data_IF_762279476881
#
_entry.id   IF_762279476881
#
_cell.length_a   1.000
_cell.length_b   1.000
_cell.length_c   1.000
_cell.angle_alpha   90.00
_cell.angle_beta   90.00
_cell.angle_gamma   90.00
#
_symmetry.space_group_name_H-M   'P 1'
#
loop_
_entity.id
_entity.type
_entity.pdbx_description
1 polymer ?
#
# COMPACT_ATOMS: atom_id res chain seq x y z
N UNK A 1 -17.17 -14.66 4.09
CA UNK A 1 -16.44 -15.62 4.87
C UNK A 1 -15.17 -14.93 5.00
N UNK A 2 -14.59 -14.41 5.92
CA UNK A 2 -13.17 -13.95 5.90
C UNK A 2 -11.92 -15.09 5.69
N UNK A 3 -11.07 -14.81 4.88
CA UNK A 3 -9.78 -15.48 4.54
C UNK A 3 -8.58 -15.17 5.89
N UNK A 4 -9.15 -14.56 7.19
CA UNK A 4 -7.98 -13.87 7.80
C UNK A 4 -9.13 -14.76 9.30
N UNK A 5 -8.77 -15.54 9.92
CA UNK A 5 -9.38 -16.28 10.95
C UNK A 5 -8.67 -15.72 12.29
N UNK A 6 -9.64 -15.59 13.59
CA UNK A 6 -8.66 -15.71 14.88
C UNK A 6 -7.21 -16.11 14.66
N UNK A 7 -7.43 -17.62 14.45
CA UNK A 7 -6.08 -18.20 14.52
C UNK A 7 -4.66 -17.80 14.15
N UNK A 8 -5.06 -17.43 12.37
CA UNK A 8 -4.03 -16.65 11.17
C UNK A 8 -3.92 -15.57 12.16
N UNK A 9 -4.43 -14.68 12.23
CA UNK A 9 -3.64 -13.46 12.53
C UNK A 9 -3.31 -13.06 13.97
N UNK A 10 -3.70 -14.41 15.28
CA UNK A 10 -2.58 -14.58 16.07
C UNK A 10 -1.50 -14.85 16.14
N UNK A 11 -1.52 -15.56 15.05
CA UNK A 11 0.04 -16.35 14.97
C UNK A 11 0.77 -15.21 14.03
N UNK A 12 0.52 -14.29 12.76
CA UNK A 12 0.86 -13.79 12.13
C UNK A 12 1.25 -12.02 13.07
N UNK A 13 0.33 -11.68 14.51
CA UNK A 13 0.35 -11.00 15.50
C UNK A 13 1.82 -11.25 16.28
N UNK A 14 1.68 -12.12 16.97
CA UNK A 14 3.04 -12.46 17.80
C UNK A 14 4.28 -12.50 16.59
N UNK A 15 4.26 -12.58 15.59
CA UNK A 15 5.36 -12.36 14.62
C UNK A 15 6.29 -11.38 14.31
N UNK A 16 5.33 -10.38 14.08
CA UNK A 16 5.15 -9.16 14.23
C UNK A 16 6.21 -8.10 14.64
N UNK A 17 6.52 -8.67 16.33
CA UNK A 17 7.26 -8.29 16.92
C UNK A 17 8.28 -8.58 16.35
N UNK A 18 9.03 -9.20 16.29
CA UNK A 18 10.66 -9.79 16.24
C UNK A 18 10.97 -9.33 14.99
N UNK A 19 10.05 -9.53 13.73
CA UNK A 19 10.13 -9.45 12.38
C UNK A 19 10.42 -7.73 12.45
N UNK A 20 9.94 -7.00 13.14
CA UNK A 20 10.25 -5.73 13.42
C UNK A 20 11.95 -5.26 14.24
N UNK A 21 12.23 -6.14 15.11
CA UNK A 21 13.50 -6.23 16.12
C UNK A 21 14.60 -6.82 15.14
N UNK A 22 14.21 -7.52 14.08
CA UNK A 22 15.41 -8.09 13.43
C UNK A 22 15.65 -7.35 12.30
N UNK A 23 14.47 -6.46 11.45
CA UNK A 23 14.57 -6.60 10.46
C UNK A 23 14.23 -7.34 9.31
N UNK A 24 13.95 -8.53 9.41
CA UNK A 24 13.51 -9.69 8.25
C UNK A 24 11.98 -9.79 7.92
N UNK A 25 12.06 -10.41 7.06
CA UNK A 25 10.72 -10.54 6.07
C UNK A 25 10.11 -11.43 6.95
N UNK A 26 8.98 -11.57 6.87
CA UNK A 26 8.30 -12.82 7.41
C UNK A 26 7.77 -13.73 6.81
N UNK A 27 8.61 -15.01 6.35
CA UNK A 27 8.42 -15.36 5.00
C UNK A 27 6.93 -16.88 5.54
N UNK A 28 6.90 -16.52 7.11
CA UNK A 28 5.45 -17.97 7.39
C UNK A 28 4.68 -16.77 7.52
N UNK A 29 4.19 -15.64 7.58
CA UNK A 29 3.13 -14.89 7.30
C UNK A 29 2.83 -14.94 5.76
N UNK A 30 3.30 -14.73 4.85
CA UNK A 30 3.64 -15.16 3.44
C UNK A 30 2.99 -16.58 3.49
N UNK A 31 3.28 -17.20 3.63
CA UNK A 31 3.26 -18.75 3.76
C UNK A 31 1.52 -19.57 3.95
N UNK A 32 1.20 -18.74 5.43
CA UNK A 32 -0.03 -18.91 6.11
C UNK A 32 -1.25 -18.07 5.74
N UNK A 33 -0.71 -16.76 5.13
CA UNK A 33 -1.59 -15.73 3.91
C UNK A 33 -1.58 -16.68 2.42
N UNK A 34 -1.22 -17.43 2.27
CA UNK A 34 -1.23 -18.54 1.09
C UNK A 34 -1.93 -19.61 0.95
N UNK A 35 -1.65 -20.20 2.23
CA UNK A 35 -2.59 -21.53 2.70
C UNK A 35 -4.07 -21.07 3.00
N UNK A 36 -4.23 -19.78 3.47
CA UNK A 36 -5.45 -19.49 3.63
C UNK A 36 -5.71 -18.70 2.52
N UNK A 37 -5.78 -18.82 1.06
CA UNK A 37 -6.01 -18.86 -0.28
C UNK A 37 -6.37 -16.97 -0.05
N UNK A 38 -5.95 -16.25 0.68
CA UNK A 38 -5.76 -14.74 0.99
C UNK A 38 -5.06 -13.85 -0.15
N UNK A 39 -4.04 -14.48 -1.11
CA UNK A 39 -3.00 -13.92 -2.17
C UNK A 39 -4.60 -14.43 -3.43
N UNK A 40 -5.30 -14.93 -3.32
CA UNK A 40 -6.57 -14.89 -4.77
C UNK A 40 -7.57 -14.68 -4.06
N UNK A 41 -7.74 -14.11 -3.25
CA UNK A 41 -8.77 -13.52 -2.64
C UNK A 41 -9.92 -12.26 -3.51
N UNK A 42 -8.90 -11.59 -3.61
CA UNK A 42 -9.07 -10.79 -4.99
C UNK A 42 -9.01 -10.72 -6.61
N UNK A 43 -8.60 -12.47 -6.75
CA UNK A 43 -8.61 -12.68 -8.17
C UNK A 43 -10.29 -13.31 -8.64
N UNK A 44 -11.03 -12.74 -9.51
CA UNK A 44 -12.33 -12.93 -9.76
C UNK A 44 -12.69 -14.61 -10.26
N UNK A 45 -13.75 -15.42 -9.79
CA UNK A 45 -14.29 -16.77 -9.88
C UNK A 45 -13.19 -17.64 -10.73
N UNK A 46 -13.39 -16.90 -11.90
CA UNK A 46 -13.44 -17.10 -13.60
C UNK A 46 -12.19 -17.15 -14.07
N UNK A 47 -10.82 -16.77 -13.18
CA UNK A 47 -9.98 -17.13 -13.33
C UNK A 47 -9.02 -17.72 -12.12
N UNK A 48 -10.26 -18.19 -11.14
CA UNK A 48 -9.81 -19.16 -10.58
C UNK A 48 -9.73 -18.62 -9.04
N UNK A 49 -10.05 -17.61 -8.64
CA UNK A 49 -10.13 -16.94 -7.28
C UNK A 49 -11.30 -16.75 -6.31
N UNK A 50 -11.35 -16.11 -5.02
CA UNK A 50 -12.35 -16.39 -4.67
C UNK A 50 -13.54 -15.13 -5.16
N UNK A 51 -12.95 -13.72 -5.91
CA UNK A 51 -13.95 -13.09 -6.57
C UNK A 51 -14.23 -11.74 -5.55
N UNK A 52 -13.53 -11.91 -4.73
CA UNK A 52 -13.76 -10.13 -3.44
C UNK A 52 -13.67 -9.28 -4.34
N UNK A 53 -14.63 -8.28 -3.75
CA UNK A 53 -14.93 -6.99 -4.50
C UNK A 53 -13.61 -6.01 -3.79
N UNK A 54 -13.34 -4.73 -3.87
CA UNK A 54 -12.36 -3.78 -3.68
C UNK A 54 -12.30 -3.49 -2.16
N UNK A 55 -14.04 -3.25 -1.99
CA UNK A 55 -14.41 -2.96 -0.81
C UNK A 55 -14.36 -4.05 0.16
N UNK A 56 -14.67 -5.25 -0.07
CA UNK A 56 -14.31 -6.40 0.93
C UNK A 56 -12.55 -6.64 0.82
N UNK A 57 -11.82 -6.60 -0.19
CA UNK A 57 -10.28 -6.64 0.47
C UNK A 57 -9.93 -5.47 1.18
N UNK A 58 -10.80 -4.33 1.01
CA UNK A 58 -9.86 -3.48 1.80
C UNK A 58 -10.51 -3.70 3.67
N UNK A 59 -11.60 -4.03 3.61
CA UNK A 59 -12.12 -4.57 4.81
C UNK A 59 -10.79 -5.58 5.35
N UNK A 60 -10.57 -6.77 4.59
CA UNK A 60 -9.27 -7.76 4.36
C UNK A 60 -8.10 -6.95 4.87
N UNK A 61 -7.87 -6.23 4.10
CA UNK A 61 -6.27 -5.42 4.54
C UNK A 61 -6.63 -4.70 5.80
N UNK A 62 -7.74 -4.15 6.41
CA UNK A 62 -7.30 -3.23 7.73
C UNK A 62 -7.49 -3.96 9.04
N UNK A 63 -8.30 -5.53 8.40
CA UNK A 63 -7.81 -6.42 9.53
C UNK A 63 -6.45 -7.34 9.70
N UNK A 64 -5.64 -7.41 8.49
CA UNK A 64 -4.52 -8.30 8.99
C UNK A 64 -3.76 -7.07 9.11
N UNK A 65 -3.64 -5.40 9.23
CA UNK A 65 -3.06 -4.43 9.43
C UNK A 65 -3.51 -4.18 10.91
N UNK A 66 -3.94 -4.33 11.70
CA UNK A 66 -4.35 -4.71 13.03
C UNK A 66 -3.26 -5.71 13.47
N UNK A 67 -2.90 -7.18 12.94
CA UNK A 67 -2.26 -8.14 13.22
C UNK A 67 -0.89 -7.62 13.16
N UNK A 68 -0.73 -6.94 12.06
CA UNK A 68 1.13 -6.78 11.82
C UNK A 68 0.95 -5.55 10.34
N UNK A 69 1.07 -4.70 10.69
CA UNK A 69 1.45 -3.41 9.71
C UNK A 69 2.48 -3.90 8.59
N UNK A 70 4.03 -4.41 8.92
CA UNK A 70 4.34 -4.47 7.73
C UNK A 70 4.34 -5.53 6.88
N UNK A 71 3.88 -6.73 7.12
CA UNK A 71 3.39 -7.58 6.86
C UNK A 71 1.88 -7.19 6.39
N UNK A 72 1.10 -6.48 5.95
CA UNK A 72 -0.27 -6.02 5.61
C UNK A 72 0.29 -4.84 4.56
N UNK A 73 1.17 -3.99 4.87
CA UNK A 73 1.82 -3.05 3.70
C UNK A 73 2.78 -4.04 2.48
N UNK A 74 3.43 -5.31 2.96
CA UNK A 74 4.05 -5.82 2.09
C UNK A 74 3.30 -6.56 0.74
N UNK A 75 2.24 -7.71 1.73
CA UNK A 75 0.95 -8.03 0.91
C UNK A 75 -0.20 -6.82 0.11
N UNK A 76 0.02 -5.82 0.70
CA UNK A 76 -0.59 -5.31 -0.08
C UNK A 76 0.01 -4.92 -1.35
N UNK A 77 1.61 -4.76 -1.92
CA UNK A 77 1.96 -4.65 -3.27
C UNK A 77 1.47 -5.89 -4.14
N UNK A 78 0.96 -6.91 -3.70
CA UNK A 78 0.26 -7.89 -4.49
C UNK A 78 -0.75 -7.55 -4.55
N UNK A 79 -1.74 -6.83 -3.56
CA UNK A 79 -3.55 -6.76 -3.66
C UNK A 79 -3.43 -5.44 -4.59
N UNK A 80 -2.88 -4.40 -4.85
CA UNK A 80 -2.87 -3.80 -5.95
C UNK A 80 -2.47 -4.11 -7.06
N UNK A 81 -1.63 -4.79 -7.65
CA UNK A 81 -1.64 -5.56 -8.64
C UNK A 81 -2.43 -6.40 -9.25
N UNK A 82 -3.31 -7.39 -8.59
CA UNK A 82 -4.52 -8.23 -8.77
C UNK A 82 -5.52 -7.41 -8.93
N UNK A 83 -5.28 -5.91 -7.98
CA UNK A 83 -6.72 -5.28 -8.17
C UNK A 83 -6.61 -4.28 -9.79
N UNK A 84 -5.61 -4.08 -10.31
CA UNK A 84 -4.96 -3.26 -11.63
C UNK A 84 -5.65 -4.30 -12.46
N UNK A 85 -5.13 -6.02 -12.46
CA UNK A 85 -5.68 -6.48 -13.51
C UNK A 85 -7.33 -6.96 -13.38
N UNK A 86 -8.03 -6.86 -12.50
CA UNK A 86 -9.42 -6.53 -12.45
C UNK A 86 -9.76 -5.45 -13.02
N UNK A 87 -9.45 -4.49 -13.28
CA UNK A 87 -9.82 -3.16 -13.35
C UNK A 87 -9.57 -2.86 -14.74
N UNK A 88 -8.31 -3.84 -15.76
CA UNK A 88 -7.88 -3.89 -16.66
C UNK A 88 -9.18 -4.99 -17.72
N UNK A 89 -9.10 -6.31 -16.69
CA UNK A 89 -10.10 -6.78 -17.48
C UNK A 89 -11.50 -6.31 -17.75
N UNK A 90 -12.14 -5.69 -16.91
CA UNK A 90 -13.31 -5.01 -16.39
C UNK A 90 -13.70 -3.74 -18.02
N UNK A 91 -12.37 -2.95 -18.05
CA UNK A 91 -12.17 -2.36 -18.96
C UNK A 91 -12.09 -3.08 -20.91
N UNK A 92 -11.95 -4.21 -20.56
CA UNK A 92 -11.78 -5.15 -21.74
C UNK A 92 -10.49 -4.96 -22.25
N UNK A 93 -9.42 -4.99 -21.73
CA UNK A 93 -8.00 -5.08 -21.78
C UNK A 93 -7.76 -6.38 -21.16
N UNK A 94 -7.19 -6.88 -22.43
CA UNK A 94 -6.62 -8.96 -22.04
C UNK A 94 -5.35 -8.41 -20.83
N UNK A 95 -4.41 -7.63 -21.41
CA UNK A 95 -3.33 -7.67 -20.42
C UNK A 95 -3.86 -8.05 -18.98
N UNK A 96 -4.77 -7.54 -18.35
CA UNK A 96 -4.66 -8.04 -16.86
C UNK A 96 -5.40 -9.27 -16.53
N UNK A 97 -5.70 -10.41 -17.74
CA UNK A 97 -6.08 -11.53 -17.90
C UNK A 97 -4.51 -12.83 -17.12
N UNK A 98 -3.59 -11.96 -17.87
CA UNK A 98 -2.65 -12.75 -17.23
C UNK A 98 -1.66 -12.52 -15.88
N UNK A 99 -1.91 -11.00 -15.30
CA UNK A 99 -1.95 -10.82 -13.67
C UNK A 99 -2.92 -12.15 -13.15
N UNK A 100 -3.91 -11.67 -14.07
CA UNK A 100 -4.91 -12.50 -12.86
C UNK A 100 -4.73 -14.21 -12.69
N UNK A 101 -3.91 -14.83 -14.00
CA UNK A 101 -3.95 -15.74 -13.62
C UNK A 101 -2.15 -16.50 -13.24
N UNK A 102 -1.68 -15.00 -13.45
CA UNK A 102 -0.20 -15.50 -12.12
C UNK A 102 -0.95 -15.48 -11.08
N UNK A 103 -1.67 -14.96 -10.20
CA UNK A 103 -2.15 -14.82 -8.70
C UNK A 103 -2.84 -15.61 -8.60
N UNK A 104 -3.63 -16.30 -9.59
CA UNK A 104 -4.18 -17.34 -9.15
C UNK A 104 -3.60 -18.59 -9.36
N UNK A 105 -2.39 -18.89 -9.95
CA UNK A 105 -1.30 -19.51 -9.66
C UNK A 105 -0.17 -19.63 -8.61
N UNK A 106 -0.34 -18.73 -7.97
CA UNK A 106 0.45 -18.56 -6.74
C UNK A 106 1.54 -17.02 -6.63
N UNK A 107 1.82 -17.15 -8.04
CA UNK A 107 3.00 -16.15 -7.89
C UNK A 107 2.65 -14.36 -7.46
N UNK A 108 3.50 -14.20 -6.57
CA UNK A 108 3.88 -12.81 -5.68
C UNK A 108 4.04 -11.60 -6.47
N UNK A 109 3.43 -10.55 -6.54
CA UNK A 109 3.49 -9.40 -7.61
C UNK A 109 4.16 -8.26 -6.40
N UNK A 110 5.34 -7.93 -6.94
CA UNK A 110 6.16 -6.62 -5.99
C UNK A 110 5.82 -5.58 -7.24
N UNK A 111 5.88 -4.41 -6.42
CA UNK A 111 5.76 -3.06 -6.76
C UNK A 111 7.17 -2.36 -6.93
N UNK A 112 7.17 -1.54 -8.37
CA UNK A 112 8.80 -1.31 -8.38
C UNK A 112 8.72 0.54 -9.41
N UNK A 113 7.85 1.33 -8.57
CA UNK A 113 7.16 2.28 -9.33
C UNK A 113 8.01 4.00 -8.65
N UNK A 114 8.43 3.77 -7.45
CA UNK A 114 9.18 4.81 -6.85
C UNK A 114 10.35 4.91 -7.26
N UNK A 115 11.40 6.01 -7.70
CA UNK A 115 12.96 6.33 -8.20
C UNK A 115 13.63 7.03 -7.57
N UNK A 116 14.66 7.25 -6.91
CA UNK A 116 15.60 8.38 -6.43
C UNK A 116 15.35 9.73 -6.78
N UNK A 117 14.73 10.50 -6.32
CA UNK A 117 14.87 12.04 -6.63
C UNK A 117 13.52 12.29 -7.79
N UNK A 118 12.64 11.46 -7.50
CA UNK A 118 11.16 11.05 -8.81
C UNK A 118 10.15 11.81 -8.18
N UNK A 119 10.33 12.49 -8.04
CA UNK A 119 8.90 13.77 -7.37
C UNK A 119 7.65 13.13 -8.78
N UNK A 120 7.51 13.48 -9.44
CA UNK A 120 5.98 12.77 -10.30
C UNK A 120 5.88 11.61 -10.85
N UNK A 121 6.70 10.62 -8.99
CA UNK A 121 5.63 9.52 -9.12
C UNK A 121 5.55 8.44 -10.42
N UNK A 122 4.20 8.29 -10.08
CA UNK A 122 3.40 7.17 -11.40
C UNK A 122 3.50 8.06 -12.63
N UNK A 123 3.43 9.41 -12.92
CA UNK A 123 3.37 10.55 -13.80
C UNK A 123 4.85 10.79 -14.62
N UNK A 124 5.63 10.00 -14.18
CA UNK A 124 7.05 9.88 -14.69
C UNK A 124 7.75 9.38 -14.05
N UNK A 125 9.21 9.28 -15.46
CA UNK A 125 9.66 8.03 -14.37
C UNK A 125 11.58 8.43 -15.55
N UNK A 126 12.13 8.34 -14.51
CA UNK A 126 13.44 8.38 -14.88
C UNK A 126 14.78 6.99 -15.42
N UNK A 127 14.17 5.92 -14.49
CA UNK A 127 13.99 5.23 -15.31
C UNK A 127 14.40 5.36 -17.00
N UNK A 128 15.14 4.52 -17.70
CA UNK A 128 15.35 4.54 -19.17
C UNK A 128 14.70 3.61 -19.81
N UNK A 129 13.45 3.72 -21.02
CA UNK A 129 13.03 2.32 -21.46
C UNK A 129 13.43 2.28 -22.90
N UNK A 130 13.99 1.83 -23.73
CA UNK A 130 14.61 1.60 -25.39
C UNK A 130 14.51 0.03 -25.25
N UNK A 131 13.40 -0.11 -26.62
CA UNK A 131 12.34 -0.79 -27.40
C UNK A 131 13.34 -1.44 -27.65
N UNK A 132 13.03 -2.64 -27.88
CA UNK A 132 14.27 -3.72 -28.43
C UNK A 132 13.49 -4.52 -30.00
N UNK A 133 14.04 -5.39 -30.48
CA UNK A 133 13.65 -5.08 -32.09
C UNK A 133 12.59 -6.67 -32.55
N UNK A 134 11.97 -7.15 -30.88
CA UNK A 134 10.96 -8.36 -30.94
C UNK A 134 9.79 -6.83 -30.39
N UNK A 135 9.50 -6.09 -30.41
CA UNK A 135 8.72 -5.30 -29.82
C UNK A 135 8.01 -5.48 -27.95
N UNK A 136 9.35 -5.86 -27.54
CA UNK A 136 9.39 -5.53 -25.73
C UNK A 136 10.32 -4.53 -25.50
N UNK A 137 10.76 -4.17 -24.53
CA UNK A 137 11.62 -3.23 -24.13
C UNK A 137 12.60 -3.34 -23.23
N UNK A 138 13.74 -2.93 -23.23
CA UNK A 138 15.25 -2.88 -21.98
C UNK A 138 15.17 -1.98 -20.85
N UNK A 139 14.96 -1.94 -19.76
CA UNK A 139 14.67 -1.01 -18.81
C UNK A 139 16.25 -0.64 -17.71
N UNK A 140 16.48 0.28 -17.85
CA UNK A 140 18.02 0.63 -17.03
C UNK A 140 17.57 1.60 -16.44
N UNK A 141 17.99 1.51 -14.43
CA UNK A 141 17.97 2.68 -13.87
C UNK A 141 17.60 2.47 -12.43
N UNK A 142 16.83 2.91 -11.28
CA UNK A 142 17.23 2.40 -10.24
C UNK A 142 15.49 2.30 -9.55
N UNK A 143 14.85 1.72 -8.27
CA UNK A 143 13.48 1.69 -8.27
C UNK A 143 13.93 1.09 -6.87
N UNK A 144 13.31 1.98 -6.12
CA UNK A 144 13.31 2.20 -4.76
C UNK A 144 11.84 2.09 -3.72
N UNK A 145 12.06 1.32 -2.45
CA UNK A 145 10.85 1.05 -2.14
C UNK A 145 10.23 -0.16 -2.76
N UNK A 146 10.58 -1.20 -3.53
CA UNK A 146 10.34 -2.56 -3.80
C UNK A 146 10.17 -3.56 -2.62
N UNK A 147 8.80 -3.35 -2.11
CA UNK A 147 8.40 -4.09 -0.80
C UNK A 147 7.82 -5.59 -1.86
N UNK A 148 8.35 -6.64 -0.31
CA UNK A 148 8.47 -8.35 -0.88
C UNK A 148 9.58 -8.28 -1.97
N UNK A 149 11.04 -7.17 -2.01
CA UNK A 149 11.84 -7.59 -2.18
C UNK A 149 12.59 -9.69 -1.99
N UNK A 150 12.33 -9.98 -1.22
CA UNK A 150 13.04 -11.20 -0.96
C UNK A 150 12.57 -12.59 -1.74
N UNK A 151 10.79 -11.99 -1.98
CA UNK A 151 10.22 -12.83 -2.22
C UNK A 151 8.95 -12.96 -3.66
N UNK A 152 8.87 -11.64 -4.09
CA UNK A 152 8.10 -11.45 -4.95
C UNK A 152 8.62 -12.00 -6.03
N UNK A 153 7.78 -12.95 -7.07
CA UNK A 153 7.85 -13.46 -8.48
C UNK A 153 7.91 -12.56 -9.45
N UNK A 154 7.19 -11.40 -9.74
CA UNK A 154 6.39 -10.86 -10.67
C UNK A 154 6.52 -9.47 -10.27
N UNK A 155 7.45 -8.50 -10.99
CA UNK A 155 7.71 -7.19 -10.41
C UNK A 155 7.24 -5.99 -11.42
N UNK A 156 5.79 -5.26 -11.48
CA UNK A 156 5.41 -4.00 -11.91
C UNK A 156 6.72 -3.28 -11.83
N UNK A 157 7.30 -2.71 -13.25
CA UNK A 157 8.25 -1.38 -13.18
C UNK A 157 7.42 -0.60 -14.13
N UNK A 158 7.90 0.53 -14.09
CA UNK A 158 7.90 1.54 -15.73
C UNK A 158 9.27 2.35 -15.92
N UNK A 159 9.32 2.65 -17.19
CA UNK A 159 10.25 3.50 -17.67
C UNK A 159 9.96 4.48 -18.57
N UNK A 160 11.10 5.29 -18.60
CA UNK A 160 10.35 6.61 -19.87
C UNK A 160 11.65 6.04 -21.13
N UNK A 161 10.56 6.03 -22.13
CA UNK A 161 10.79 5.99 -23.67
C UNK A 161 10.81 7.22 -24.25
N UNK A 162 12.29 7.48 -25.09
CA UNK A 162 12.10 8.38 -26.04
C UNK A 162 11.47 8.01 -27.61
N UNK A 163 10.79 8.22 -28.08
CA UNK A 163 9.77 8.39 -29.82
C UNK A 163 10.11 9.26 -30.62
N UNK A 164 9.37 9.40 -31.75
CA UNK A 164 9.51 10.32 -32.64
C UNK A 164 8.20 11.20 -32.61
N UNK A 165 7.58 10.61 -31.71
CA UNK A 165 6.20 11.34 -31.28
C UNK A 165 6.37 11.89 -29.76
N UNK A 166 7.40 12.13 -29.32
CA UNK A 166 7.79 12.26 -28.22
C UNK A 166 8.33 11.58 -26.42
N UNK A 167 8.32 11.52 -25.57
CA UNK A 167 8.58 10.99 -24.54
C UNK A 167 7.28 9.82 -23.87
N UNK A 168 7.00 8.85 -23.60
CA UNK A 168 6.74 7.66 -23.42
C UNK A 168 6.73 7.15 -21.96
N UNK A 169 5.37 6.81 -21.50
CA UNK A 169 5.47 5.99 -20.03
C UNK A 169 5.15 4.54 -20.45
N UNK A 170 6.14 3.78 -20.28
CA UNK A 170 6.26 2.07 -20.61
C UNK A 170 6.33 1.35 -19.48
N UNK A 171 5.10 0.43 -19.00
CA UNK A 171 4.51 -0.65 -17.87
C UNK A 171 4.79 -1.25 -18.15
N UNK A 172 5.62 -2.25 -17.20
CA UNK A 172 5.92 -4.06 -17.82
C UNK A 172 5.93 -4.70 -16.71
N UNK A 173 5.95 -6.22 -16.82
CA UNK A 173 6.37 -6.87 -15.64
C UNK A 173 7.37 -7.60 -15.56
N UNK A 174 8.24 -7.35 -15.29
CA UNK A 174 9.68 -8.35 -14.69
C UNK A 174 9.11 -9.76 -13.91
N UNK A 175 9.86 -10.68 -14.55
CA UNK A 175 9.72 -12.08 -14.02
C UNK A 175 11.16 -12.15 -12.86
N UNK A 176 10.93 -12.92 -11.62
CA UNK A 176 12.09 -12.99 -10.50
C UNK A 176 13.39 -13.83 -11.45
N UNK A 177 13.12 -14.50 -13.05
CA UNK A 177 14.01 -15.43 -13.07
C UNK A 177 14.29 -14.80 -14.22
N UNK A 178 14.14 -13.27 -14.59
CA UNK A 178 14.46 -12.72 -15.77
C UNK A 178 16.09 -12.56 -15.49
N UNK A 179 17.41 -11.83 -16.06
CA UNK A 179 18.55 -11.40 -16.15
C UNK A 179 18.07 -10.23 -16.12
N UNK A 180 19.85 -8.70 -16.05
CA UNK A 180 19.63 -7.87 -16.18
C UNK A 180 19.04 -6.78 -14.98
N UNK A 181 18.91 -7.54 -13.52
CA UNK A 181 18.39 -6.83 -12.56
C UNK A 181 19.64 -7.39 -11.47
N UNK A 182 19.10 -6.22 -10.49
CA UNK A 182 19.79 -7.01 -8.85
C UNK A 182 19.39 -6.46 -7.71
N UNK A 183 19.05 -7.18 -6.49
CA UNK A 183 18.45 -6.41 -5.70
C UNK A 183 19.57 -6.07 -4.43
N UNK A 184 19.62 -4.65 -3.74
CA UNK A 184 20.23 -4.41 -2.86
C UNK A 184 19.74 -4.66 -1.53
N UNK A 185 20.64 -5.41 -1.16
CA UNK A 185 20.37 -5.48 1.03
C UNK A 185 20.69 -4.28 1.42
N UNK A 186 19.68 -3.31 1.79
CA UNK A 186 19.67 -2.04 1.92
C UNK A 186 18.39 -1.53 2.91
N UNK A 187 17.44 -2.40 3.25
CA UNK A 187 16.31 -2.07 3.76
C UNK A 187 16.72 -1.45 5.25
N UNK A 188 17.10 -0.36 5.51
CA UNK A 188 16.80 -0.29 7.38
C UNK A 188 16.13 1.10 7.73
N UNK A 189 15.27 0.56 8.21
CA UNK A 189 14.05 1.90 7.75
C UNK A 189 13.70 2.17 9.55
N UNK A 190 13.03 3.04 9.91
CA UNK A 190 12.54 3.73 11.20
C UNK A 190 11.54 2.69 11.54
N UNK A 191 10.45 2.40 10.82
CA UNK A 191 9.18 1.74 10.92
C UNK A 191 9.22 0.85 8.98
N UNK A 192 7.70 -0.11 9.33
CA UNK A 192 7.79 -1.02 8.51
C UNK A 192 8.65 -1.84 7.55
N UNK A 193 9.31 -2.28 9.05
CA UNK A 193 10.73 -3.26 8.68
C UNK A 193 10.29 -4.12 7.66
N UNK A 194 9.24 -4.77 8.49
CA UNK A 194 9.17 -5.94 7.86
C UNK A 194 8.37 -6.00 6.44
N UNK A 195 8.25 -5.25 5.73
CA UNK A 195 7.71 -5.07 4.17
C UNK A 195 9.06 -5.23 3.26
N UNK A 196 10.43 -5.20 3.93
CA UNK A 196 11.93 -5.56 3.05
C UNK A 196 11.91 -4.72 1.49
N UNK A 197 11.41 -3.62 1.68
CA UNK A 197 11.56 -2.80 0.68
C UNK A 197 12.72 -2.46 -0.60
N UNK A 198 13.43 -3.57 -0.33
CA UNK A 198 15.06 -2.92 -0.84
C UNK A 198 14.76 -2.25 -1.78
N UNK A 199 16.27 -1.77 -2.44
CA UNK A 199 16.33 -1.17 -3.73
C UNK A 199 16.63 -1.87 -4.67
N UNK A 200 15.78 -1.83 -5.94
CA UNK A 200 16.10 -2.74 -6.92
C UNK A 200 17.04 -1.57 -8.32
N UNK A 201 17.73 -2.73 -8.09
CA UNK A 201 18.66 -2.10 -9.66
C UNK A 201 18.20 -2.72 -11.42
N UNK A 202 18.08 -1.94 -12.04
CA UNK A 202 17.59 -2.59 -13.61
C UNK A 202 18.70 -2.17 -14.14
N UNK A 203 19.21 -3.56 -14.93
CA UNK A 203 20.63 -3.25 -15.53
C UNK A 203 20.62 -3.80 -16.98
N UNK A 204 19.76 -3.08 -17.58
CA UNK A 204 19.12 -3.77 -19.08
C UNK A 204 18.06 -5.04 -19.16
N UNK A 205 17.30 -5.05 -17.76
CA UNK A 205 16.28 -6.16 -18.07
C UNK A 205 15.29 -5.88 -19.04
N UNK A 206 15.26 -7.30 -19.78
CA UNK A 206 14.55 -7.12 -20.74
C UNK A 206 12.52 -7.32 -20.49
N UNK A 207 11.75 -6.57 -20.65
CA UNK A 207 10.36 -7.13 -20.79
C UNK A 207 9.91 -7.66 -22.03
N UNK A 208 9.51 -8.91 -22.73
CA UNK A 208 9.30 -8.85 -23.78
C UNK A 208 7.51 -8.46 -24.31
N UNK A 209 7.46 -8.02 -25.46
CA UNK A 209 5.87 -7.63 -25.92
C UNK A 209 5.01 -7.65 -25.09
N UNK A 210 4.60 -8.91 -25.11
CA UNK A 210 3.96 -9.99 -24.21
C UNK A 210 3.55 -9.64 -22.72
N UNK A 211 4.57 -9.13 -21.88
CA UNK A 211 4.64 -8.54 -20.73
C UNK A 211 4.57 -6.92 -20.19
N UNK A 212 4.74 -6.68 -21.86
CA UNK A 212 3.76 -4.75 -21.44
C UNK A 212 3.04 -4.43 -21.28
N UNK A 213 2.03 -4.15 -20.29
CA UNK A 213 1.40 -3.68 -20.22
C UNK A 213 0.22 -2.34 -20.80
N UNK A 214 1.21 -1.48 -21.00
CA UNK A 214 0.76 -0.03 -21.76
C UNK A 214 1.67 0.80 -22.13
N UNK A 215 1.65 1.51 -22.85
CA UNK A 215 2.97 2.82 -23.60
C UNK A 215 1.83 3.80 -23.47
N UNK A 216 2.17 4.91 -22.65
CA UNK A 216 1.53 5.82 -22.39
C UNK A 216 1.91 7.45 -22.83
N UNK A 217 1.40 8.72 -22.32
CA UNK A 217 1.82 9.78 -22.33
C UNK A 217 2.42 10.13 -21.12
N UNK A 218 3.33 10.71 -20.34
CA UNK A 218 3.66 11.06 -19.14
C UNK A 218 3.15 12.14 -18.13
N UNK A 219 2.34 11.76 -17.45
CA UNK A 219 1.50 12.65 -16.99
C UNK A 219 0.13 12.05 -16.47
N UNK A 220 -0.17 12.89 -15.61
CA UNK A 220 -1.96 12.55 -15.54
C UNK A 220 -2.81 11.60 -16.59
N UNK A 221 -3.31 10.80 -16.94
CA UNK A 221 -4.24 10.50 -17.79
C UNK A 221 -4.96 9.49 -17.39
N UNK A 222 -6.35 8.90 -18.23
CA UNK A 222 -7.29 8.43 -18.51
C UNK A 222 -7.02 7.07 -19.02
N UNK A 223 -5.63 6.96 -18.88
CA UNK A 223 -5.08 5.23 -19.33
C UNK A 223 -5.42 4.16 -18.45
N UNK A 224 -6.31 3.02 -18.44
CA UNK A 224 -6.29 2.41 -17.59
C UNK A 224 -5.20 1.69 -16.53
N UNK A 225 -4.40 1.25 -17.00
CA UNK A 225 -3.49 1.23 -16.22
C UNK A 225 -3.03 1.70 -15.09
N UNK A 226 -2.86 3.35 -15.53
CA UNK A 226 -2.28 4.66 -14.56
C UNK A 226 -3.51 4.80 -13.53
N UNK A 227 -5.12 4.48 -14.05
CA UNK A 227 -6.18 4.87 -13.02
C UNK A 227 -6.30 3.53 -12.21
N UNK A 228 -5.83 2.04 -12.80
CA UNK A 228 -5.77 1.18 -12.15
C UNK A 228 -4.85 1.35 -11.16
N UNK A 229 -3.93 1.19 -11.19
CA UNK A 229 -2.74 1.33 -9.89
C UNK A 229 -3.11 2.16 -8.71
N UNK A 230 -3.57 3.87 -9.55
CA UNK A 230 -3.83 4.57 -8.74
C UNK A 230 -5.06 4.90 -7.28
N UNK A 231 -5.93 4.06 -7.88
CA UNK A 231 -6.93 3.89 -7.32
C UNK A 231 -6.80 2.70 -6.19
N UNK A 232 -6.30 1.25 -6.48
CA UNK A 232 -6.46 0.54 -5.75
C UNK A 232 -4.93 0.83 -4.79
N UNK A 233 -4.03 1.51 -5.81
CA UNK A 233 -2.93 1.98 -4.16
C UNK A 233 -3.36 2.90 -3.10
N UNK A 234 -4.01 3.90 -3.69
CA UNK A 234 -4.16 4.75 -2.52
C UNK A 234 -5.43 4.40 -1.20
N UNK A 235 -6.87 3.57 -1.72
CA UNK A 235 -7.57 2.53 -1.41
C UNK A 235 -6.56 1.90 -0.28
N UNK A 236 -6.03 0.79 -0.89
CA UNK A 236 -5.14 0.00 -0.14
C UNK A 236 -4.82 0.26 0.83
N UNK A 237 -3.88 1.21 0.45
CA UNK A 237 -3.04 1.79 1.76
C UNK A 237 -3.67 2.79 2.83
N UNK A 238 -4.79 3.27 2.52
CA UNK A 238 -6.10 3.97 3.55
C UNK A 238 -6.40 2.88 4.09
N UNK A 239 -6.51 1.43 3.63
CA UNK A 239 -7.22 0.93 4.90
C UNK A 239 -6.14 0.08 5.44
N UNK A 240 -5.02 0.07 5.61
CA UNK A 240 -3.73 -0.30 6.34
C UNK A 240 -3.62 0.16 7.11
N UNK A 241 -3.24 1.56 6.63
CA UNK A 241 -3.12 2.73 8.12
C UNK A 241 -4.47 2.79 8.98
N UNK A 242 -5.96 2.64 8.49
CA UNK A 242 -6.86 2.45 9.40
C UNK A 242 -6.52 1.24 10.25
N UNK A 243 -6.38 -0.02 9.68
CA UNK A 243 -5.91 -0.82 10.80
C UNK A 243 -4.72 -0.84 11.90
N UNK A 244 -3.50 0.12 11.21
CA UNK A 244 -3.02 0.51 12.52
C UNK A 244 -3.17 1.54 13.65
N UNK A 245 -4.20 2.24 12.95
CA UNK A 245 -4.80 3.20 13.91
C UNK A 245 -5.71 2.83 14.73
N UNK A 246 -6.88 1.66 14.58
CA UNK A 246 -7.51 1.35 14.85
C UNK A 246 -6.72 0.27 16.00
N UNK A 247 -5.65 -0.80 16.12
CA UNK A 247 -5.23 -1.30 16.68
C UNK A 247 -4.76 -0.42 17.55
N UNK A 248 -3.74 0.54 17.40
CA UNK A 248 -3.35 1.54 18.67
C UNK A 248 -4.42 1.49 19.68
N UNK A 249 -5.74 2.06 19.26
CA UNK A 249 -6.84 2.58 20.31
C UNK A 249 -7.28 0.91 21.14
N UNK A 250 -6.82 -0.16 20.72
CA UNK A 250 -7.19 -1.42 21.16
C UNK A 250 -6.26 -1.60 21.78
N UNK A 251 -5.23 -1.50 21.70
CA UNK A 251 -4.10 -1.21 22.73
C UNK A 251 -3.77 -0.96 24.17
N UNK A 252 -3.84 0.52 23.86
CA UNK A 252 -3.91 1.63 24.44
C UNK A 252 -5.36 1.60 25.52
N UNK A 253 -6.67 1.43 25.39
CA UNK A 253 -7.61 0.57 26.00
C UNK A 253 -7.30 -0.54 26.86
N UNK A 254 -7.27 -2.02 26.18
CA UNK A 254 -6.85 -2.56 27.16
C UNK A 254 -5.43 -2.45 28.12
N UNK A 255 -4.73 -1.84 27.65
CA UNK A 255 -3.36 -0.91 28.85
C UNK A 255 -4.09 -0.28 30.15
N UNK A 256 -4.90 0.40 29.44
CA UNK A 256 -5.32 1.53 30.87
C UNK A 256 -6.62 0.94 32.00
N UNK A 257 -7.06 -0.74 31.16
CA UNK A 257 -7.72 -1.19 31.71
C UNK A 257 -7.29 -2.04 32.78
N UNK A 258 -5.94 -2.31 32.78
CA UNK A 258 -5.25 -2.77 33.41
C UNK A 258 -4.18 -2.38 34.49
N UNK A 259 -3.70 -1.43 34.11
CA UNK A 259 -2.73 -0.01 34.83
C UNK A 259 -3.86 0.55 36.29
N UNK A 260 -3.10 0.31 37.22
CA UNK A 260 -3.89 1.30 38.59
C UNK A 260 -2.88 2.22 38.86
N UNK A 261 -3.77 3.43 39.40
CA UNK A 261 -3.34 4.97 39.67
C UNK A 261 -2.77 4.36 41.12
N UNK A 262 -1.48 4.63 41.35
CA UNK A 262 -1.47 5.26 43.07
C UNK A 262 -2.33 5.93 43.62
N UNK A 263 -2.18 6.82 42.76
CA UNK A 263 -2.62 8.23 43.75
C UNK A 263 -4.37 8.01 43.60
N UNK A 264 -4.99 7.61 42.96
CA UNK A 264 -6.29 7.42 42.70
C UNK A 264 -7.07 6.13 42.98
N UNK A 265 -6.38 5.22 43.68
CA UNK A 265 -6.09 3.55 44.09
C UNK A 265 -7.13 2.99 42.97
N UNK A 266 -7.66 3.55 41.61
CA UNK A 266 -8.21 2.86 40.66
C UNK A 266 -7.80 2.41 39.55
N UNK A 267 -8.14 1.79 38.55
CA UNK A 267 -7.78 1.84 36.91
C UNK A 267 -7.77 2.74 36.27
N UNK A 268 -6.60 3.04 35.39
CA UNK A 268 -6.47 4.47 34.78
C UNK A 268 -8.01 4.61 33.46
N UNK A 269 -8.58 3.28 33.45
CA UNK A 269 -10.09 3.45 32.85
C UNK A 269 -10.86 4.30 33.12
N UNK A 270 -10.91 5.04 34.87
CA UNK A 270 -11.48 5.35 35.37
C UNK A 270 -10.62 6.66 35.30
N UNK A 271 -9.77 7.61 34.86
CA UNK A 271 -9.51 8.69 34.57
C UNK A 271 -9.75 9.46 33.61
N UNK A 272 -10.54 10.89 33.73
CA UNK A 272 -10.91 11.41 32.78
C UNK A 272 -10.31 11.77 31.88
N UNK A 273 -8.97 12.19 32.34
CA UNK A 273 -8.00 12.76 30.93
C UNK A 273 -7.64 11.84 30.13
N UNK A 274 -7.42 10.41 30.66
CA UNK A 274 -6.99 9.25 29.94
C UNK A 274 -8.27 8.58 29.11
N UNK A 275 -9.14 8.83 29.62
CA UNK A 275 -10.68 8.52 29.24
C UNK A 275 -11.05 9.41 27.59
N UNK A 276 -10.42 10.64 28.08
CA UNK A 276 -10.70 11.55 26.90
C UNK A 276 -10.01 11.37 25.46
N UNK A 277 -8.47 10.99 25.98
CA UNK A 277 -7.26 10.85 24.90
C UNK A 277 -8.12 9.59 24.02
N UNK A 278 -8.70 8.44 24.97
CA UNK A 278 -8.86 6.76 24.23
C UNK A 278 -10.00 7.54 23.42
N UNK A 279 -10.82 8.48 23.89
CA UNK A 279 -12.16 8.58 22.99
C UNK A 279 -11.66 9.35 22.10
N UNK A 280 -11.46 10.40 21.86
CA UNK A 280 -10.41 11.21 20.95
C UNK A 280 -9.61 10.59 19.86
N UNK A 281 -8.77 9.05 20.37
CA UNK A 281 -8.36 8.60 19.31
C UNK A 281 -9.27 7.56 18.72
N UNK A 282 -10.47 6.75 19.64
CA UNK A 282 -11.30 6.25 18.30
C UNK A 282 -12.13 7.23 17.59
N UNK A 283 -12.55 8.83 17.82
CA UNK A 283 -13.02 9.63 17.11
C UNK A 283 -12.59 9.71 15.81
N UNK A 284 -11.01 10.48 16.24
CA UNK A 284 -10.19 10.51 14.78
C UNK A 284 -10.30 9.33 13.70
N UNK A 285 -10.03 8.09 14.23
CA UNK A 285 -9.73 6.97 13.11
C UNK A 285 -11.53 6.45 12.85
N UNK A 286 -12.54 6.58 13.73
CA UNK A 286 -14.20 6.20 13.08
C UNK A 286 -14.46 7.62 12.00
N UNK A 287 -13.73 8.41 11.49
CA UNK A 287 -13.74 9.23 10.20
C UNK A 287 -13.63 8.67 9.40
N UNK A 288 -12.23 7.81 9.38
CA UNK A 288 -11.46 6.96 8.23
C UNK A 288 -11.99 6.36 7.20
N UNK A 289 -13.14 4.86 7.60
CA UNK A 289 -13.22 4.06 7.28
C UNK A 289 -14.67 4.07 6.48
N UNK A 290 -15.37 5.27 6.82
CA UNK A 290 -16.42 5.66 6.00
C UNK A 290 -16.12 5.73 4.61
N UNK A 291 -15.25 6.72 4.22
CA UNK A 291 -14.96 7.26 3.24
C UNK A 291 -14.02 6.11 2.01
N UNK A 292 -13.04 5.13 2.68
CA UNK A 292 -12.78 4.07 2.24
C UNK A 292 -13.61 3.41 1.35
N UNK A 293 -14.70 2.94 2.37
CA UNK A 293 -15.71 2.28 1.88
C UNK A 293 -16.51 3.02 0.57
N UNK A 294 -16.69 3.62 0.57
CA UNK A 294 -17.87 4.59 -0.12
C UNK A 294 -16.79 4.34 -1.59
N UNK A 295 -15.49 5.63 -1.46
CA UNK A 295 -14.77 5.38 -2.89
C UNK A 295 -14.45 3.55 -3.50
N UNK A 296 -14.17 2.93 -2.45
CA UNK A 296 -13.90 1.29 -3.11
C UNK A 296 -15.35 0.85 -3.54
N UNK A 297 -16.15 1.32 -2.99
CA UNK A 297 -18.08 0.69 -3.52
C UNK A 297 -17.94 1.03 -5.35
N UNK A 298 -17.41 2.89 -5.40
CA UNK A 298 -17.60 3.32 -6.56
C UNK A 298 -16.73 2.91 -7.60
N UNK A 299 -15.58 2.29 -7.09
CA UNK A 299 -14.55 1.83 -7.94
C UNK A 299 -15.14 0.65 -8.47
N UNK A 300 -16.01 -0.67 -7.38
CA UNK A 300 -16.10 -1.99 -7.67
C UNK A 300 -17.55 -1.54 -8.75
N UNK A 301 -18.34 -0.77 -8.50
CA UNK A 301 -19.55 -0.14 -9.17
C UNK A 301 -19.71 0.31 -10.54
N UNK A 302 -17.94 0.80 -10.97
CA UNK A 302 -17.87 1.36 -12.11
C UNK A 302 -18.07 2.58 -11.95
N UNK A 303 -18.66 3.67 -11.03
CA UNK A 303 -19.23 4.89 -11.02
C UNK A 303 -18.02 5.75 -11.92
N UNK A 304 -18.33 6.88 -12.57
CA UNK A 304 -17.92 7.73 -13.20
C UNK A 304 -17.63 9.47 -11.89
N UNK A 305 -16.99 9.25 -11.70
CA UNK A 305 -16.81 10.87 -10.97
C UNK A 305 -15.69 11.99 -11.41
N UNK A 306 -15.59 11.43 -12.89
CA UNK A 306 -14.71 12.34 -13.39
C UNK A 306 -13.07 12.86 -13.08
N UNK A 307 -13.12 14.05 -13.37
CA UNK A 307 -11.32 15.02 -12.71
C UNK A 307 -11.77 14.66 -10.94
N UNK A 308 -12.52 14.43 -10.22
CA UNK A 308 -12.27 14.52 -9.09
C UNK A 308 -11.87 13.29 -8.50
N UNK A 309 -11.91 12.10 -9.16
CA UNK A 309 -11.25 10.60 -8.59
C UNK A 309 -10.35 10.81 -8.49
N UNK A 310 -9.13 11.37 -8.76
CA UNK A 310 -7.24 11.30 -8.32
C UNK A 310 -7.58 12.28 -6.85
N UNK A 311 -8.04 13.42 -6.57
CA UNK A 311 -7.91 14.30 -5.84
C UNK A 311 -8.93 13.57 -4.46
N UNK A 312 -9.95 12.74 -4.58
CA UNK A 312 -11.12 12.17 -3.51
C UNK A 312 -9.94 10.33 -2.73
N UNK A 313 -9.28 10.47 -3.86
CA UNK A 313 -8.65 8.83 -3.73
C UNK A 313 -7.12 9.36 -2.88
N UNK A 314 -6.59 10.43 -3.45
CA UNK A 314 -5.43 11.09 -2.05
C UNK A 314 -5.91 11.25 -0.99
N UNK A 315 -6.70 12.18 -0.98
CA UNK A 315 -7.30 12.88 -0.08
C UNK A 315 -8.04 11.40 1.16
N UNK A 316 -8.38 10.12 0.52
CA UNK A 316 -8.77 9.34 1.63
C UNK A 316 -7.24 8.48 2.37
N UNK A 317 -6.57 8.56 1.63
CA UNK A 317 -5.20 7.95 1.70
C UNK A 317 -4.61 8.65 2.41
N UNK A 318 -4.61 10.42 2.50
CA UNK A 318 -3.98 10.99 3.36
C UNK A 318 -4.88 11.79 4.83
N UNK A 319 -6.26 11.38 4.60
CA UNK A 319 -7.16 11.27 6.08
C UNK A 319 -6.53 10.37 6.76
N UNK A 320 -6.37 8.88 6.15
CA UNK A 320 -5.84 7.84 6.74
C UNK A 320 -5.15 7.91 7.85
N UNK A 321 -3.53 8.26 6.71
CA UNK A 321 -2.10 8.55 7.34
C UNK A 321 -2.34 9.14 8.49
N UNK A 322 -2.62 10.55 8.38
CA UNK A 322 -2.92 11.56 9.36
C UNK A 322 -3.29 11.12 10.41
N UNK A 323 -4.50 10.66 10.44
CA UNK A 323 -5.39 9.95 11.43
C UNK A 323 -5.43 8.92 12.71
N UNK A 324 -4.32 7.92 11.53
CA UNK A 324 -3.34 7.38 12.31
C UNK A 324 -2.22 7.36 12.95
N UNK A 325 -1.69 8.66 13.06
CA UNK A 325 -0.53 9.33 13.20
C UNK A 325 -1.03 9.63 14.97
N UNK A 326 -2.06 10.40 14.66
CA UNK A 326 -2.43 11.23 15.71
C UNK A 326 -3.20 10.83 16.30
N UNK A 327 -3.60 9.17 16.44
CA UNK A 327 -4.71 8.50 16.72
C UNK A 327 -3.55 7.29 17.75
N UNK A 328 -2.43 7.22 17.16
CA UNK A 328 -1.47 6.52 17.92
C UNK A 328 -0.85 7.69 18.88
N UNK A 329 -0.29 9.28 18.48
CA UNK A 329 0.08 9.49 19.31
C UNK A 329 -0.98 9.45 20.90
N UNK A 330 -2.31 9.86 20.62
CA UNK A 330 -3.25 10.37 22.12
C UNK A 330 -3.04 8.69 22.63
N UNK A 331 -3.24 7.46 21.53
CA UNK A 331 -2.83 6.26 22.45
C UNK A 331 -1.55 6.20 23.49
N UNK A 332 -0.50 6.63 22.60
CA UNK A 332 0.91 6.59 23.76
C UNK A 332 0.46 7.29 25.05
N UNK A 333 0.29 8.66 24.62
CA UNK A 333 -0.14 9.61 25.57
C UNK A 333 -1.26 8.92 27.01
N UNK A 334 -2.11 8.18 26.56
CA UNK A 334 -2.81 7.51 27.26
C UNK A 334 -2.31 6.32 28.35
N UNK A 335 -1.11 6.03 27.47
CA UNK A 335 -0.59 4.69 28.23
C UNK A 335 0.91 5.28 28.94
N UNK A 336 1.05 6.28 28.65
CA UNK A 336 1.85 7.41 29.44
C UNK A 336 3.49 6.79 29.11
N UNK A 337 4.73 6.24 30.07
CA UNK A 337 5.96 6.51 29.66
C UNK A 337 6.32 4.95 28.97
N UNK A 338 5.19 3.78 29.68
CA UNK A 338 5.27 2.54 29.42
C UNK A 338 5.30 2.33 27.42
N UNK A 339 4.59 3.24 26.96
CA UNK A 339 4.68 3.20 25.45
C UNK A 339 5.87 4.01 24.87
N UNK A 340 6.54 4.29 25.40
CA UNK A 340 8.22 4.79 24.75
C UNK A 340 9.08 3.64 24.70
N UNK A 341 8.79 2.59 25.65
CA UNK A 341 9.79 1.41 25.03
C UNK A 341 9.81 0.96 23.71
N UNK A 342 10.52 0.08 23.54
CA UNK A 342 10.60 -0.13 21.88
C UNK A 342 10.22 -1.99 22.28
N UNK A 343 9.44 -2.28 23.42
CA UNK A 343 9.18 -3.67 23.33
C UNK A 343 7.52 -3.29 23.26
N UNK A 344 7.07 -2.24 23.75
CA UNK A 344 5.61 -2.13 23.91
C UNK A 344 5.46 -1.59 22.33
N UNK A 345 4.04 -2.53 21.70
CA UNK A 345 3.09 -2.55 20.70
C UNK A 345 3.23 -0.99 19.61
N UNK A 346 2.50 -0.18 20.73
CA UNK A 346 2.27 1.23 20.40
C UNK A 346 3.57 2.36 19.61
N UNK A 347 5.24 1.63 20.53
CA UNK A 347 6.20 2.21 19.94
C UNK A 347 6.37 2.17 18.26
N UNK A 348 5.84 0.23 18.10
CA UNK A 348 6.25 0.09 16.70
C UNK A 348 4.92 0.45 16.14
N UNK A 349 3.92 0.46 16.91
CA UNK A 349 2.85 1.26 15.47
C UNK A 349 3.08 2.57 15.08
N UNK A 350 3.51 3.51 16.23
CA UNK A 350 3.91 4.91 15.97
C UNK A 350 5.25 5.23 14.96
N UNK A 351 5.56 4.12 14.81
CA UNK A 351 6.86 4.09 13.71
C UNK A 351 6.15 4.12 12.59
N UNK A 352 5.69 2.89 12.10
CA UNK A 352 4.87 2.24 11.49
C UNK A 352 3.97 3.33 10.76
N UNK A 353 3.24 4.30 11.39
CA UNK A 353 2.32 5.13 11.13
C UNK A 353 3.46 5.97 10.23
N UNK A 354 4.01 6.61 10.65
CA UNK A 354 5.39 7.53 10.05
C UNK A 354 5.32 7.24 8.74
N UNK A 355 5.34 6.16 8.12
CA UNK A 355 5.50 5.16 6.91
C UNK A 355 4.90 6.52 6.12
N UNK A 356 2.92 6.28 6.26
CA UNK A 356 2.14 7.24 5.58
C UNK A 356 2.10 8.50 5.20
N UNK A 357 2.96 9.25 5.90
CA UNK A 357 3.73 11.20 5.44
C UNK A 357 4.41 10.87 4.23
N UNK A 358 5.36 9.47 3.73
CA UNK A 358 6.27 10.01 2.88
C UNK A 358 5.62 8.96 1.61
N UNK A 359 4.45 8.27 1.56
CA UNK A 359 3.97 7.61 0.64
C UNK A 359 3.11 8.13 -0.23
N UNK A 360 3.41 8.10 -1.44
CA UNK A 360 2.30 9.03 -2.72
C UNK A 360 1.18 8.54 -2.26
N UNK A 361 -0.09 9.55 -2.53
CA UNK A 361 0.00 10.67 -2.50
C UNK A 361 0.45 11.41 -1.20
N UNK A 362 1.43 12.42 -1.11
CA UNK A 362 1.79 13.24 0.45
C UNK A 362 0.53 14.35 0.45
N UNK A 363 0.62 14.67 1.47
CA UNK A 363 0.15 16.60 1.61
C UNK A 363 0.15 17.70 0.68
N UNK A 364 1.44 17.29 -0.22
CA UNK A 364 1.75 18.75 -0.76
C UNK A 364 1.10 18.28 -2.46
N UNK A 365 1.00 17.29 -2.83
CA UNK A 365 0.95 16.76 -3.67
C UNK A 365 -1.32 16.42 -3.28
N UNK A 366 -1.56 16.19 -2.52
CA UNK A 366 -2.82 16.12 -1.95
C UNK A 366 -3.70 17.88 -2.49
N UNK A 367 -2.56 19.25 -1.85
CA UNK A 367 -3.35 20.45 -2.09
C UNK A 367 -3.36 20.86 -3.20
N UNK A 368 -1.86 20.51 -3.88
CA UNK A 368 -1.60 20.85 -5.29
C UNK A 368 -2.63 20.05 -6.08
N UNK A 369 -3.14 19.14 -6.23
CA UNK A 369 -4.38 18.43 -6.57
C UNK A 369 -5.68 19.15 -6.90
N UNK A 370 -6.01 19.08 -5.36
CA UNK A 370 -7.54 19.70 -4.92
C UNK A 370 -7.60 21.34 -5.24
N UNK A 371 -6.26 21.86 -5.74
CA UNK A 371 -6.15 23.50 -5.57
C UNK A 371 -6.70 23.72 -6.98
N UNK A 372 -5.65 22.49 -7.85
CA UNK A 372 -5.93 22.31 -9.63
C UNK A 372 -7.59 22.27 -9.91
N UNK A 373 -8.29 21.25 -8.78
CA UNK A 373 -9.71 20.77 -9.45
C UNK A 373 -10.52 22.14 -8.99
N UNK A 374 -10.33 22.89 -8.08
CA UNK A 374 -11.28 24.17 -7.96
C UNK A 374 -10.80 25.00 -8.56
N UNK A 375 -9.71 25.36 -8.94
CA UNK A 375 -8.90 26.99 -9.09
C UNK A 375 -8.33 26.55 -10.35
N UNK A 376 -8.12 25.75 -11.35
CA UNK A 376 -7.88 25.12 -12.47
C UNK A 376 -6.70 25.36 -12.27
N UNK A 377 -5.55 25.08 -13.61
CA UNK A 377 -4.19 24.37 -13.38
C UNK A 377 -3.81 26.02 -13.10
N UNK A 378 -2.06 26.04 -12.40
CA UNK A 378 -1.75 27.79 -12.58
C UNK A 378 -1.11 28.01 -14.02
N UNK A 379 -1.65 29.37 -13.93
CA UNK A 379 -1.26 29.92 -15.18
C UNK A 379 0.18 30.04 -15.48
N UNK A 380 1.66 29.71 -16.40
CA UNK A 380 2.56 30.04 -16.23
C UNK A 380 3.01 31.56 -16.82
N UNK A 381 3.40 32.61 -16.00
CA UNK A 381 3.50 33.66 -16.92
C UNK A 381 4.49 33.43 -18.17
N UNK A 382 3.91 34.48 -18.76
CA UNK A 382 4.21 34.77 -20.03
C UNK A 382 5.66 35.05 -20.72
#
# INVERSE_FOLDING_TARGET
MSFLDTDLLARIHERAAEADATNTYPERDLADLRDAGYLAAFVPTEFGGAGLSLTEIAAEQTTLAKAAPGTALGINMHQIIVGLGRYLVAAGNARGEQILRDAAAGEVFGFGISEPGNDLVLFGSTTRATATTDGGYSFEGTKIFTSLSPVWTRLLIFGRAETEEGPKSVFGIVHRDDEGYSIKDDWNTLGMRATQSMTTLLQGVTVPADRILTITDPGPSADPVIFGIFSHFEILLAATYQGVGERAVEVAAEHVARRRSVKNQTTYSNDPDIRWRIAEAALIMNAVGPQIRELARDIDAGVDRGRSWMPQLSAAKNAAAEATLRAVEQAMRACGGSAYYNTHELSRLYRDALAGLFQPSDQESLHAAWANLILGPIEKPQ
#
